data_IF_586659519433
#
_entry.id   IF_586659519433
#
_cell.length_a   1.000
_cell.length_b   1.000
_cell.length_c   1.000
_cell.angle_alpha   90.00
_cell.angle_beta   90.00
_cell.angle_gamma   90.00
#
_symmetry.space_group_name_H-M   'P 1'
#
loop_
_entity.id
_entity.type
_entity.pdbx_description
1 polymer ?
#
# COMPACT_ATOMS: atom_id res chain seq x y z
N UNK A 1 -13.77 -7.21 5.51
CA UNK A 1 -12.86 -6.64 4.57
C UNK A 1 -11.31 -7.26 5.01
N UNK A 2 -11.04 -7.52 3.68
CA UNK A 2 -9.52 -7.86 4.40
C UNK A 2 -8.81 -6.79 4.49
N UNK A 3 -8.16 -6.69 5.35
CA UNK A 3 -7.51 -6.00 5.87
C UNK A 3 -5.51 -5.69 5.10
N UNK A 4 -5.45 -6.80 5.17
CA UNK A 4 -4.41 -7.66 4.93
C UNK A 4 -3.88 -8.06 3.21
N UNK A 5 -3.33 -6.94 2.73
CA UNK A 5 -3.75 -7.74 0.82
C UNK A 5 -2.05 -7.95 0.43
N UNK A 6 -2.14 -9.29 -0.13
CA UNK A 6 -0.92 -9.07 -1.09
C UNK A 6 -0.20 -8.18 -2.12
N UNK A 7 1.17 -7.16 -2.17
CA UNK A 7 1.10 -6.62 -2.99
C UNK A 7 0.48 -6.57 -4.47
N UNK A 8 0.10 -7.62 -4.65
CA UNK A 8 -0.73 -8.21 -6.14
C UNK A 8 -1.65 -7.53 -5.81
N UNK A 9 -2.55 -7.52 -4.87
CA UNK A 9 -3.94 -7.43 -4.70
C UNK A 9 -3.87 -5.05 -4.41
N UNK A 10 -3.05 -5.19 -3.78
CA UNK A 10 -2.68 -4.13 -3.35
C UNK A 10 -2.67 -2.77 -4.43
N UNK A 11 -1.62 -3.64 -5.29
CA UNK A 11 -1.67 -2.97 -6.59
C UNK A 11 -2.82 -2.51 -7.26
N UNK A 12 -3.56 -3.69 -7.66
CA UNK A 12 -4.68 -3.77 -8.57
C UNK A 12 -6.04 -2.56 -7.79
N UNK A 13 -5.99 -2.67 -6.04
CA UNK A 13 -7.20 -2.02 -5.72
C UNK A 13 -6.61 -0.39 -5.65
N UNK A 14 -5.25 -0.07 -5.70
CA UNK A 14 -5.08 1.14 -5.57
C UNK A 14 -4.99 1.75 -6.80
N UNK A 15 -4.58 0.97 -8.18
CA UNK A 15 -4.08 1.22 -9.33
C UNK A 15 -2.87 1.51 -9.23
N UNK A 16 -1.74 1.14 -8.46
CA UNK A 16 -0.23 1.58 -7.96
C UNK A 16 0.48 -0.23 -8.64
N UNK A 17 1.60 0.42 -9.29
CA UNK A 17 2.58 -0.56 -9.76
C UNK A 17 2.90 -1.63 -8.41
N UNK A 18 3.16 -3.26 -8.67
CA UNK A 18 3.44 -3.67 -7.83
C UNK A 18 5.15 -3.46 -7.08
N UNK A 19 5.75 -2.96 -8.19
CA UNK A 19 7.19 -2.78 -7.53
C UNK A 19 7.12 -1.48 -6.77
N UNK A 20 6.30 -0.52 -7.21
CA UNK A 20 6.34 1.07 -6.91
C UNK A 20 5.92 0.97 -5.06
N UNK A 21 4.92 -0.51 -4.90
CA UNK A 21 4.20 -0.68 -3.68
C UNK A 21 5.39 -1.17 -2.72
N UNK A 22 6.01 -2.06 -3.28
CA UNK A 22 7.15 -2.68 -2.39
C UNK A 22 8.09 -2.06 -2.18
N UNK A 23 8.53 -1.17 -2.80
CA UNK A 23 9.77 -0.17 -2.65
C UNK A 23 9.44 0.80 -1.73
N UNK A 24 8.03 1.32 -2.21
CA UNK A 24 7.58 2.40 -0.61
C UNK A 24 7.60 1.59 0.73
N UNK A 25 6.61 0.18 0.77
CA UNK A 25 7.07 -0.48 1.63
C UNK A 25 8.73 -0.72 2.65
N UNK A 26 9.55 -0.81 2.07
CA UNK A 26 10.83 -1.01 2.28
C UNK A 26 11.27 1.05 3.00
N UNK A 27 10.88 2.08 1.64
CA UNK A 27 11.38 3.36 2.20
C UNK A 27 11.01 3.85 3.45
N UNK A 28 9.02 3.51 3.94
CA UNK A 28 8.60 4.47 4.41
C UNK A 28 8.33 3.25 5.81
N UNK A 29 8.95 2.07 5.85
CA UNK A 29 9.12 1.05 6.98
C UNK A 29 7.22 0.30 7.14
N UNK A 30 7.04 0.28 6.40
CA UNK A 30 5.91 -0.57 6.07
C UNK A 30 5.95 -2.05 6.42
N UNK A 31 5.18 -2.44 7.36
CA UNK A 31 5.70 -4.29 7.47
C UNK A 31 5.02 -5.13 6.35
N UNK A 32 5.64 -5.63 5.97
CA UNK A 32 4.99 -6.75 5.04
C UNK A 32 5.30 -8.61 5.91
N UNK A 33 4.26 -9.00 6.34
CA UNK A 33 3.85 -9.56 7.27
C UNK A 33 3.58 -10.75 6.37
N UNK A 34 4.26 -12.21 6.38
CA UNK A 34 3.86 -13.60 5.35
C UNK A 34 3.18 -12.45 3.79
N UNK A 35 4.31 -11.76 3.19
CA UNK A 35 3.73 -11.49 2.36
C UNK A 35 2.62 -10.34 2.00
N UNK A 36 2.09 -10.11 3.24
CA UNK A 36 0.64 -8.86 2.80
C UNK A 36 1.18 -7.78 3.83
N UNK A 37 0.55 -6.99 3.32
CA UNK A 37 0.28 -5.68 3.75
C UNK A 37 -0.73 -5.06 3.99
N UNK A 38 -0.97 -4.20 5.29
CA UNK A 38 -2.22 -3.54 6.02
C UNK A 38 -2.58 -2.72 5.37
N UNK A 39 -3.70 -2.88 4.67
CA UNK A 39 -3.63 -1.47 3.52
C UNK A 39 -4.22 -0.64 3.95
N UNK A 40 -4.57 -0.17 5.14
CA UNK A 40 -4.88 0.90 5.78
C UNK A 40 -3.68 1.46 6.65
N UNK A 41 -2.37 0.95 6.56
CA UNK A 41 -1.24 1.14 7.20
C UNK A 41 -0.74 1.77 5.88
N UNK A 42 -0.64 1.45 4.89
CA UNK A 42 -0.18 1.71 3.77
C UNK A 42 -0.59 2.91 3.21
N UNK A 43 -2.03 2.90 3.07
CA UNK A 43 -2.92 4.17 2.96
C UNK A 43 -2.31 5.41 3.65
N UNK A 44 -2.33 5.51 4.97
CA UNK A 44 -1.85 5.98 5.58
C UNK A 44 -0.51 7.00 5.51
N UNK A 45 0.71 6.04 5.47
CA UNK A 45 1.48 6.22 4.86
C UNK A 45 1.92 6.80 3.53
N UNK A 46 1.23 6.46 2.67
CA UNK A 46 0.73 7.14 1.20
C UNK A 46 0.41 8.65 0.99
N UNK A 47 -0.38 8.96 2.31
CA UNK A 47 -0.85 10.18 2.74
C UNK A 47 0.00 11.16 3.30
N UNK A 48 1.08 10.65 4.01
CA UNK A 48 2.14 11.10 4.77
C UNK A 48 2.73 11.59 4.35
N UNK A 49 3.43 10.43 2.76
CA UNK A 49 4.11 11.02 2.33
C UNK A 49 4.03 12.44 1.03
N UNK A 50 2.75 12.51 1.00
CA UNK A 50 1.98 13.28 0.16
C UNK A 50 1.80 12.79 -1.39
N UNK A 51 2.24 11.49 -1.53
CA UNK A 51 1.62 10.60 -2.63
C UNK A 51 0.44 11.12 -2.55
N UNK A 52 -0.66 11.52 -4.17
CA UNK A 52 -1.63 11.60 -4.50
C UNK A 52 -2.23 10.13 -4.38
N UNK A 53 -2.76 9.69 -2.93
CA UNK A 53 -4.19 8.42 -3.30
C UNK A 53 -5.21 9.35 -4.13
N UNK A 54 -5.57 8.16 -4.97
CA UNK A 54 -7.55 8.66 -5.30
C UNK A 54 -8.64 8.44 -4.11
N UNK A 55 -8.37 9.99 -3.37
CA UNK A 55 -9.48 9.64 -2.63
C UNK A 55 -10.93 9.46 -3.68
N UNK A 56 -11.42 8.06 -3.01
CA UNK A 56 -12.84 7.82 -3.63
C UNK A 56 -13.60 8.46 -3.00
N UNK A 57 -14.46 9.23 -3.42
CA UNK A 57 -15.34 10.20 -2.84
C UNK A 57 -16.54 9.40 -2.31
#
# INVERSE_FOLDING_TARGET
>A
MANHLTPEELSKELGMDRDVIIKLCVEEGVPIYQGKIDKHLFQAQLQAVGAPVPQHA
#
